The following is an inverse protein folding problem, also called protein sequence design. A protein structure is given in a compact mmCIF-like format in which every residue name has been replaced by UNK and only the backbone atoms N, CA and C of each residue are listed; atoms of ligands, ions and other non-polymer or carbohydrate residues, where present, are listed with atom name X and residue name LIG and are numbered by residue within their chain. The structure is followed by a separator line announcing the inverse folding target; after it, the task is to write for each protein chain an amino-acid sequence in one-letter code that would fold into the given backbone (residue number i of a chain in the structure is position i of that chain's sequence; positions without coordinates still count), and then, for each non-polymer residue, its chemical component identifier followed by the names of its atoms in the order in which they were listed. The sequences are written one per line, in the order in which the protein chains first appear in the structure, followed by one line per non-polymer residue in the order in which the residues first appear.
data_IF_282345695894
#
_entry.id   IF_282345695894
#
_cell.length_a   1.000
_cell.length_b   1.000
_cell.length_c   1.000
_cell.angle_alpha   90.00
_cell.angle_beta   90.00
_cell.angle_gamma   90.00
#
_symmetry.space_group_name_H-M   'P 1'
#
loop_
_entity.id
_entity.type
_entity.pdbx_description
1 polymer ?
#
# COMPACT_ATOMS: atom_id res chain seq x y z
N UNK A 1 -77.85 0.92 25.02
CA UNK A 1 -78.41 0.68 26.45
C UNK A 1 -77.48 -0.35 27.45
N UNK A 2 -76.63 0.44 28.11
CA UNK A 2 -76.05 -0.66 29.08
C UNK A 2 -74.73 -1.11 28.53
N UNK A 3 -73.67 -0.50 28.82
CA UNK A 3 -72.82 -0.23 30.21
C UNK A 3 -73.14 -0.94 31.35
N UNK A 4 -72.02 -2.02 31.56
CA UNK A 4 -71.34 -1.81 32.73
C UNK A 4 -69.77 -2.85 32.84
N UNK A 5 -69.31 -2.09 33.20
CA UNK A 5 -67.93 -2.76 35.24
C UNK A 5 -68.08 -4.18 34.57
N UNK A 6 -66.53 -4.89 35.41
CA UNK A 6 -65.57 -3.77 36.10
C UNK A 6 -64.59 -4.73 36.37
N UNK A 7 -63.15 -4.26 36.21
CA UNK A 7 -62.19 -4.86 37.18
C UNK A 7 -61.48 -6.66 37.32
N UNK A 8 -60.52 -6.12 36.83
CA UNK A 8 -59.26 -6.61 37.78
C UNK A 8 -58.90 -8.10 38.39
N UNK A 9 -57.45 -8.62 38.70
CA UNK A 9 -56.12 -7.92 38.55
C UNK A 9 -55.36 -9.03 38.79
N UNK A 10 -54.13 -9.41 38.40
CA UNK A 10 -52.80 -10.05 39.26
C UNK A 10 -52.99 -11.40 39.26
N UNK A 11 -51.94 -12.10 39.21
CA UNK A 11 -50.53 -12.16 38.77
C UNK A 11 -49.85 -13.47 39.62
N UNK A 12 -48.77 -14.16 38.71
CA UNK A 12 -47.79 -14.75 38.94
C UNK A 12 -47.63 -16.46 38.68
N UNK A 13 -46.16 -17.32 37.95
CA UNK A 13 -45.77 -18.28 38.18
C UNK A 13 -46.75 -19.73 38.03
N UNK A 14 -45.87 -20.87 37.78
CA UNK A 14 -44.25 -21.02 37.24
C UNK A 14 -44.42 -22.63 37.54
N UNK A 15 -44.12 -23.12 36.41
CA UNK A 15 -43.60 -24.88 36.58
C UNK A 15 -44.05 -25.74 35.14
N UNK A 16 -43.14 -25.50 34.24
CA UNK A 16 -41.80 -26.94 33.87
C UNK A 16 -42.28 -28.24 34.11
N UNK A 17 -42.87 -29.10 33.21
CA UNK A 17 -41.68 -30.24 32.59
C UNK A 17 -41.86 -30.75 31.07
N UNK A 18 -41.30 -30.47 30.17
CA UNK A 18 -40.54 -31.99 29.26
C UNK A 18 -41.82 -32.49 28.24
N UNK A 19 -41.76 -32.53 26.76
CA UNK A 19 -40.62 -32.56 25.84
C UNK A 19 -40.91 -33.16 24.69
N UNK A 20 -40.66 -32.58 23.44
CA UNK A 20 -40.07 -32.90 22.50
C UNK A 20 -39.52 -32.13 21.67
N UNK A 21 -38.84 -32.92 21.43
CA UNK A 21 -37.66 -32.17 20.25
C UNK A 21 -38.10 -32.25 18.70
N UNK A 22 -38.13 -31.14 17.79
CA UNK A 22 -37.69 -31.53 16.47
C UNK A 22 -36.59 -30.19 16.23
N UNK A 23 -35.12 -30.60 16.32
CA UNK A 23 -33.86 -30.15 16.23
C UNK A 23 -34.20 -30.03 14.36
N UNK A 24 -34.78 -28.80 13.83
CA UNK A 24 -33.89 -28.39 12.38
C UNK A 24 -33.46 -27.04 13.09
N UNK A 25 -31.79 -26.96 13.14
CA UNK A 25 -30.59 -26.11 13.49
C UNK A 25 -31.07 -25.60 11.72
N UNK A 26 -31.64 -24.72 11.33
CA UNK A 26 -31.14 -23.44 10.64
C UNK A 26 -30.86 -22.32 11.61
N UNK A 27 -29.53 -22.27 11.43
CA UNK A 27 -28.66 -21.03 12.32
C UNK A 27 -28.66 -20.37 10.92
N UNK A 28 -29.77 -19.48 11.90
CA UNK A 28 -29.66 -18.09 11.34
C UNK A 28 -28.62 -17.25 12.09
N UNK A 29 -27.41 -17.43 11.68
CA UNK A 29 -26.37 -16.03 12.14
C UNK A 29 -27.16 -14.70 12.13
N UNK A 30 -27.32 -14.18 13.30
CA UNK A 30 -27.72 -13.03 13.26
C UNK A 30 -26.70 -11.99 13.32
N UNK A 31 -26.65 -10.92 12.17
CA UNK A 31 -25.49 -10.08 12.21
C UNK A 31 -25.41 -9.52 12.86
N UNK A 32 -24.13 -9.40 13.53
CA UNK A 32 -23.87 -8.45 14.76
C UNK A 32 -23.59 -6.13 14.15
N UNK A 33 -23.83 -5.48 15.04
CA UNK A 33 -24.33 -3.95 14.97
C UNK A 33 -22.66 -3.48 13.41
N UNK A 34 -21.34 -4.36 14.40
CA UNK A 34 -20.24 -3.94 13.62
C UNK A 34 -20.22 -4.31 12.05
N UNK A 35 -20.52 -5.73 12.28
CA UNK A 35 -20.66 -6.16 10.93
C UNK A 35 -21.67 -5.38 9.43
N UNK A 36 -22.67 -5.23 10.54
CA UNK A 36 -23.69 -4.43 9.51
C UNK A 36 -23.28 -3.10 8.96
N UNK A 37 -22.31 -2.43 10.21
CA UNK A 37 -21.64 -1.14 9.44
C UNK A 37 -20.11 -0.98 8.60
N UNK A 38 -19.64 -2.63 8.39
CA UNK A 38 -18.56 -2.55 7.75
C UNK A 38 -19.12 -3.04 6.85
N UNK A 39 -19.71 -3.64 6.36
CA UNK A 39 -20.76 -4.22 5.45
C UNK A 39 -21.03 -2.89 4.23
N UNK A 40 -21.90 -1.75 5.39
CA UNK A 40 -22.18 -0.43 4.57
C UNK A 40 -21.09 0.00 4.17
N UNK A 41 -19.68 0.47 4.91
CA UNK A 41 -18.44 0.97 4.41
C UNK A 41 -17.97 -0.28 2.84
N UNK A 42 -17.99 -0.81 2.93
CA UNK A 42 -17.38 -1.62 1.35
C UNK A 42 -18.26 -1.20 0.03
N UNK A 43 -19.90 -0.85 0.48
CA UNK A 43 -20.81 0.07 -0.51
C UNK A 43 -20.43 1.38 -0.42
N UNK A 44 -20.06 2.18 0.35
CA UNK A 44 -19.45 3.65 0.32
C UNK A 44 -18.35 3.78 -0.11
N UNK A 45 -17.14 2.47 -0.01
CA UNK A 45 -16.00 2.81 -0.60
C UNK A 45 -16.09 2.89 -2.45
N UNK A 46 -16.93 1.31 -2.62
CA UNK A 46 -17.63 1.22 -4.43
C UNK A 46 -18.09 2.57 -4.72
N UNK A 47 -19.09 3.05 -4.12
CA UNK A 47 -19.91 4.16 -4.82
C UNK A 47 -18.63 5.59 -4.27
N UNK A 48 -18.01 5.98 -3.57
CA UNK A 48 -17.10 6.88 -3.48
C UNK A 48 -16.01 6.71 -4.64
N UNK A 49 -15.64 6.05 -5.26
CA UNK A 49 -14.89 5.43 -5.79
C UNK A 49 -15.33 5.99 -7.24
N UNK A 50 -16.77 5.33 -7.52
CA UNK A 50 -17.58 5.18 -8.72
C UNK A 50 -17.83 7.13 -8.96
N UNK A 51 -18.38 7.50 -8.48
CA UNK A 51 -18.46 8.56 -8.22
C UNK A 51 -17.33 10.39 -8.17
N UNK A 52 -16.26 9.39 -8.61
CA UNK A 52 -14.90 9.87 -8.13
C UNK A 52 -14.60 11.27 -7.23
N UNK A 53 -15.40 10.63 -5.97
CA UNK A 53 -15.37 11.51 -4.84
C UNK A 53 -14.26 11.35 -3.85
N UNK A 54 -13.08 11.95 -3.97
CA UNK A 54 -11.88 11.82 -3.48
C UNK A 54 -11.98 12.32 -2.04
N UNK A 55 -13.03 13.04 -1.81
CA UNK A 55 -13.19 13.52 -0.29
C UNK A 55 -13.98 11.90 0.50
N UNK A 56 -15.12 11.55 -0.24
CA UNK A 56 -15.61 10.62 0.48
C UNK A 56 -14.76 8.99 0.85
N UNK A 57 -13.84 9.16 -0.53
CA UNK A 57 -13.63 7.85 -0.37
C UNK A 57 -12.09 7.75 0.40
N UNK A 58 -11.41 8.89 0.37
CA UNK A 58 -10.19 9.29 1.48
C UNK A 58 -11.05 9.38 3.10
N UNK A 59 -11.85 9.59 3.52
CA UNK A 59 -12.63 9.86 4.65
C UNK A 59 -12.67 7.87 4.96
N UNK A 60 -12.50 6.99 4.19
CA UNK A 60 -12.61 5.48 4.93
C UNK A 60 -11.35 4.54 4.98
N UNK A 61 -10.26 5.35 4.34
CA UNK A 61 -8.97 5.42 4.60
C UNK A 61 -8.19 5.15 5.83
N UNK A 62 -7.72 4.45 6.10
CA UNK A 62 -6.53 5.22 7.03
C UNK A 62 -5.21 5.45 6.76
N UNK A 63 -4.52 6.47 7.07
CA UNK A 63 -3.44 7.18 6.95
C UNK A 63 -2.51 6.30 6.17
N UNK A 64 -2.35 5.08 6.52
CA UNK A 64 -1.41 4.01 6.14
C UNK A 64 -2.29 2.63 5.60
N UNK A 65 -2.52 2.26 4.03
CA UNK A 65 -2.57 1.13 4.03
C UNK A 65 -2.00 0.19 3.19
N UNK A 66 -2.83 -1.32 3.56
CA UNK A 66 -1.92 -2.28 2.48
C UNK A 66 -2.97 -2.33 1.10
N UNK A 67 -2.18 -1.53 0.46
CA UNK A 67 -2.97 -1.93 -0.67
C UNK A 67 -2.15 -2.77 -2.05
N UNK A 68 -2.82 -3.80 -2.43
CA UNK A 68 -2.99 -5.47 -2.85
C UNK A 68 -1.48 -5.41 -2.60
N UNK A 69 -1.28 -5.63 -1.34
CA UNK A 69 -0.48 -6.46 -0.50
C UNK A 69 1.09 -5.09 -0.10
N UNK A 70 0.94 -4.37 -0.58
CA UNK A 70 2.15 -3.28 -0.38
C UNK A 70 1.69 -2.19 0.35
N UNK A 71 2.62 -1.71 1.21
CA UNK A 71 2.26 -0.50 2.21
C UNK A 71 2.37 0.67 1.32
N UNK A 72 1.38 1.44 1.66
CA UNK A 72 0.71 3.04 0.90
C UNK A 72 0.49 3.81 1.57
N UNK A 73 0.49 5.20 1.55
CA UNK A 73 0.27 6.42 2.06
C UNK A 73 -0.97 6.76 1.35
N UNK A 74 -2.10 7.52 2.02
CA UNK A 74 -3.76 7.60 1.54
C UNK A 74 -3.40 8.39 0.45
N UNK A 75 -2.58 9.61 0.60
CA UNK A 75 -2.55 10.48 -0.63
C UNK A 75 -1.69 9.93 -2.03
N UNK A 76 -1.38 9.04 -2.16
CA UNK A 76 -0.82 8.08 -3.33
C UNK A 76 -1.96 7.31 -4.12
N UNK A 77 -2.71 6.64 -2.86
CA UNK A 77 -3.68 6.16 -3.72
C UNK A 77 -4.93 6.73 -4.69
N UNK A 78 -4.71 8.22 -3.92
CA UNK A 78 -5.55 9.29 -4.87
C UNK A 78 -5.44 9.29 -6.36
N UNK A 79 -3.82 9.43 -6.54
CA UNK A 79 -2.98 9.41 -7.64
C UNK A 79 -3.20 8.58 -8.78
N UNK A 80 -2.82 6.53 -7.83
CA UNK A 80 -3.38 5.46 -8.65
C UNK A 80 -4.76 5.65 -8.86
N UNK A 81 -5.65 5.90 -8.57
CA UNK A 81 -7.26 5.45 -8.82
C UNK A 81 -7.43 6.88 -10.02
N UNK A 82 -7.16 7.69 -9.95
CA UNK A 82 -7.76 9.44 -10.73
C UNK A 82 -6.58 8.27 -11.87
N UNK A 83 -5.74 8.06 -12.13
CA UNK A 83 -5.15 7.68 -13.21
C UNK A 83 -6.30 6.43 -14.25
N UNK A 84 -5.97 5.43 -13.75
CA UNK A 84 -7.38 4.68 -13.96
C UNK A 84 -8.44 5.13 -14.72
N UNK A 85 -9.31 6.19 -14.48
CA UNK A 85 -10.43 7.14 -15.21
C UNK A 85 -9.73 7.38 -15.92
N UNK A 86 -8.20 8.55 -16.37
CA UNK A 86 -8.00 8.97 -17.23
C UNK A 86 -7.18 7.68 -18.36
N UNK A 87 -6.84 6.90 -17.83
CA UNK A 87 -6.50 5.80 -18.61
C UNK A 87 -7.36 4.95 -19.85
N UNK A 88 -8.71 5.04 -18.77
CA UNK A 88 -9.80 3.99 -19.52
C UNK A 88 -10.80 5.53 -18.80
N UNK A 89 -11.55 5.69 -20.00
CA UNK A 89 -12.61 7.14 -19.56
C UNK A 89 -13.99 6.09 -19.53
N UNK A 90 -14.39 4.95 -19.94
CA UNK A 90 -15.38 3.96 -19.73
C UNK A 90 -15.32 3.32 -18.43
N UNK A 91 -14.49 2.93 -17.94
CA UNK A 91 -13.79 2.11 -16.39
C UNK A 91 -15.40 1.91 -15.52
N UNK A 92 -16.05 0.84 -15.22
CA UNK A 92 -16.76 0.77 -14.47
C UNK A 92 -16.09 -0.39 -13.52
N UNK A 93 -16.96 -0.02 -12.08
CA UNK A 93 -16.67 -1.37 -11.25
C UNK A 93 -18.24 -1.47 -10.59
N UNK A 94 -18.29 -2.50 -10.00
CA UNK A 94 -19.19 -2.37 -9.12
C UNK A 94 -18.69 -3.82 -7.76
N UNK A 95 -19.86 -4.11 -7.13
CA UNK A 95 -19.86 -5.42 -6.06
C UNK A 95 -20.43 -6.45 -7.05
N UNK A 96 -19.82 -7.66 -7.11
CA UNK A 96 -20.96 -8.44 -7.92
C UNK A 96 -20.89 -8.90 -6.56
N UNK A 97 -22.70 -9.81 -6.33
CA UNK A 97 -23.19 -10.55 -5.83
C UNK A 97 -22.78 -10.48 -4.14
N UNK A 98 -22.58 -11.33 -2.80
CA UNK A 98 -22.93 -10.40 -1.77
C UNK A 98 -21.38 -10.43 -1.16
N UNK A 99 -21.47 -9.63 -0.02
CA UNK A 99 -20.04 -8.92 0.45
C UNK A 99 -19.95 -10.36 2.07
N UNK A 100 -19.20 -11.20 1.87
CA UNK A 100 -18.73 -11.62 3.37
C UNK A 100 -17.80 -11.08 4.07
N UNK A 101 -18.14 -11.69 5.56
CA UNK A 101 -17.27 -10.66 6.90
C UNK A 101 -17.07 -11.56 7.55
N UNK A 102 -15.85 -11.56 7.98
CA UNK A 102 -15.23 -12.14 9.03
C UNK A 102 -14.86 -11.81 9.82
N UNK A 103 -14.90 -11.83 11.34
CA UNK A 103 -14.20 -10.96 12.45
C UNK A 103 -12.88 -11.72 12.53
N UNK A 104 -11.57 -10.56 12.56
CA UNK A 104 -10.38 -11.27 12.45
C UNK A 104 -10.16 -10.67 14.19
N UNK A 105 -11.26 -10.22 14.70
CA UNK A 105 -10.85 -9.70 16.05
C UNK A 105 -12.18 -8.60 16.88
N UNK A 106 -12.10 -7.83 18.11
CA UNK A 106 -12.86 -7.02 18.11
C UNK A 106 -13.20 -5.76 17.19
N UNK A 107 -12.08 -5.35 16.99
CA UNK A 107 -11.28 -4.36 16.51
C UNK A 107 -11.06 -4.74 15.12
N UNK A 108 -10.94 -5.55 14.17
CA UNK A 108 -10.43 -6.12 12.92
C UNK A 108 -11.71 -7.01 12.08
N UNK A 109 -11.93 -6.53 10.95
CA UNK A 109 -12.65 -7.40 10.20
C UNK A 109 -12.17 -7.35 8.71
N UNK A 110 -12.67 -8.72 7.99
CA UNK A 110 -12.12 -8.81 6.52
C UNK A 110 -13.17 -8.91 5.73
N UNK A 111 -13.75 -8.10 4.78
CA UNK A 111 -14.66 -7.95 4.07
C UNK A 111 -14.15 -8.76 2.86
N UNK A 112 -14.81 -9.98 2.40
CA UNK A 112 -14.36 -10.66 0.87
C UNK A 112 -15.53 -10.12 -0.12
N UNK A 113 -15.27 -9.72 -1.43
CA UNK A 113 -16.80 -9.62 -2.59
C UNK A 113 -16.06 -10.20 -3.72
N UNK A 114 -17.03 -10.03 -4.84
CA UNK A 114 -16.50 -10.48 -6.39
C UNK A 114 -16.58 -8.84 -6.67
N UNK A 115 -15.00 -8.04 -6.95
CA UNK A 115 -14.99 -6.74 -7.39
C UNK A 115 -14.96 -7.22 -9.41
N UNK A 116 -16.05 -6.91 -9.73
CA UNK A 116 -16.37 -6.23 -11.19
C UNK A 116 -15.85 -4.86 -11.94
N UNK A 117 -14.90 -5.40 -12.85
CA UNK A 117 -14.51 -4.38 -13.36
C UNK A 117 -14.97 -4.43 -15.12
N UNK A 118 -15.17 -3.38 -15.79
CA UNK A 118 -15.67 -3.39 -16.88
C UNK A 118 -14.94 -2.72 -18.12
N UNK A 119 -14.13 -2.84 -18.73
CA UNK A 119 -13.40 -1.63 -19.44
C UNK A 119 -14.04 -1.92 -21.03
N UNK A 120 -14.23 -1.54 -22.19
CA UNK A 120 -14.14 -1.44 -23.57
C UNK A 120 -15.19 -2.84 -23.73
N UNK A 121 -16.54 -2.33 -23.12
CA UNK A 121 -17.60 -3.47 -22.66
C UNK A 121 -17.42 -4.87 -22.31
N UNK A 122 -16.17 -4.98 -21.87
CA UNK A 122 -15.76 -6.19 -21.01
C UNK A 122 -15.80 -6.50 -20.17
N UNK A 123 -16.40 -7.44 -19.13
CA UNK A 123 -16.38 -7.72 -17.89
C UNK A 123 -15.43 -8.83 -17.13
N UNK A 124 -14.22 -8.37 -16.01
CA UNK A 124 -13.66 -9.41 -15.38
C UNK A 124 -13.70 -9.19 -14.14
N UNK A 125 -13.93 -10.40 -13.42
CA UNK A 125 -14.17 -10.38 -11.65
C UNK A 125 -12.62 -10.76 -11.13
N UNK A 126 -12.70 -10.24 -10.16
CA UNK A 126 -11.46 -9.91 -9.18
C UNK A 126 -12.08 -10.83 -7.88
N UNK A 127 -11.74 -11.18 -7.16
CA UNK A 127 -11.99 -11.97 -5.86
C UNK A 127 -11.06 -10.97 -4.62
N UNK A 128 -11.74 -9.90 -3.93
CA UNK A 128 -11.23 -8.52 -3.67
C UNK A 128 -11.49 -8.73 -2.03
N UNK A 129 -10.38 -8.15 -1.36
CA UNK A 129 -10.95 -8.06 -0.11
C UNK A 129 -10.75 -6.58 0.30
N UNK A 130 -11.32 -6.11 1.11
CA UNK A 130 -11.04 -4.85 1.94
C UNK A 130 -10.77 -5.74 4.03
N UNK A 131 -9.84 -5.31 3.76
CA UNK A 131 -9.38 -5.31 5.85
C UNK A 131 -10.12 -3.92 6.59
N UNK A 132 -10.83 -3.84 7.70
CA UNK A 132 -11.18 -2.87 8.15
C UNK A 132 -10.27 -3.15 9.95
N UNK A 133 -10.43 -1.92 10.49
CA UNK A 133 -9.30 -1.67 11.47
C UNK A 133 -10.69 -0.68 12.52
N UNK A 134 -10.77 -0.69 13.14
CA UNK A 134 -11.69 -0.08 14.33
C UNK A 134 -10.19 0.79 15.26
N UNK A 135 -10.45 2.20 14.75
CA UNK A 135 -9.83 3.26 15.79
C UNK A 135 -10.74 3.72 16.46
N UNK A 136 -10.68 4.73 17.82
CA UNK A 136 -11.13 5.36 18.74
C UNK A 136 -12.49 6.02 17.94
N UNK A 137 -12.41 6.39 16.69
CA UNK A 137 -12.86 7.31 16.07
C UNK A 137 -13.97 7.02 15.02
N UNK A 138 -13.92 5.91 14.49
CA UNK A 138 -14.04 5.00 13.32
C UNK A 138 -13.63 3.73 13.00
N UNK A 139 -14.22 3.17 12.04
CA UNK A 139 -13.54 1.97 11.09
C UNK A 139 -12.90 2.58 9.89
N UNK A 140 -11.93 2.13 9.69
CA UNK A 140 -11.03 2.14 8.39
C UNK A 140 -10.63 0.96 7.62
N UNK A 141 -10.21 1.42 6.18
CA UNK A 141 -9.82 0.83 5.61
C UNK A 141 -7.57 0.64 5.77
N UNK A 142 -7.98 -0.75 6.45
CA UNK A 142 -5.95 -0.77 6.46
C UNK A 142 -5.79 -1.64 5.59
N UNK A 143 -6.03 -2.44 4.59
CA UNK A 143 -6.31 -2.85 3.50
C UNK A 143 -6.86 -3.45 2.19
N UNK A 144 -6.61 -3.05 1.30
CA UNK A 144 -7.12 -3.17 -0.02
C UNK A 144 -6.28 -4.39 -1.07
N UNK A 145 -7.03 -5.39 -1.44
CA UNK A 145 -6.40 -6.30 -2.31
C UNK A 145 -7.10 -7.45 -3.01
N UNK A 146 -6.76 -8.44 -3.33
CA UNK A 146 -7.26 -9.76 -3.96
C UNK A 146 -7.00 -11.03 -3.82
N UNK A 147 -7.58 -11.76 -4.37
CA UNK A 147 -6.83 -13.12 -3.80
C UNK A 147 -6.09 -13.74 -5.03
N UNK A 148 -6.11 -13.11 -5.98
CA UNK A 148 -4.96 -13.58 -6.86
C UNK A 148 -3.92 -12.84 -7.03
N UNK A 149 -3.51 -12.05 -6.59
CA UNK A 149 -2.82 -11.58 -6.56
C UNK A 149 -2.09 -11.83 -4.99
N UNK A 150 -2.63 -11.90 -4.09
CA UNK A 150 -2.69 -12.77 -2.91
C UNK A 150 -2.02 -13.83 -3.17
N UNK A 151 -2.59 -15.17 -3.73
CA UNK A 151 -2.25 -16.09 -3.93
C UNK A 151 -0.61 -15.82 -5.07
N UNK A 152 -1.08 -15.37 -6.03
CA UNK A 152 0.34 -14.71 -6.60
C UNK A 152 1.76 -14.60 -5.21
N UNK A 153 1.52 -13.14 -4.28
CA UNK A 153 2.31 -13.58 -2.93
C UNK A 153 2.33 -14.93 -2.44
N UNK A 154 1.34 -15.64 -2.21
CA UNK A 154 1.85 -16.81 -1.38
C UNK A 154 2.71 -17.93 -2.35
N UNK A 155 2.53 -18.04 -3.60
CA UNK A 155 2.90 -18.72 -4.17
C UNK A 155 4.46 -18.55 -5.11
N UNK A 156 4.84 -17.00 -4.49
CA UNK A 156 5.79 -16.57 -4.68
C UNK A 156 6.52 -16.52 -3.07
N UNK A 157 7.11 -17.66 -2.69
CA UNK A 157 7.66 -17.92 -1.16
C UNK A 157 8.97 -17.01 -0.80
N UNK A 158 9.37 -16.30 -1.84
CA UNK A 158 10.65 -15.91 -2.08
C UNK A 158 10.59 -13.83 -2.17
N UNK A 159 9.52 -13.84 -2.06
CA UNK A 159 9.25 -12.04 -2.10
C UNK A 159 9.28 -11.60 -1.41
N UNK A 160 10.33 -10.72 -0.21
CA UNK A 160 9.93 -10.47 1.15
C UNK A 160 9.01 -9.23 0.88
N UNK A 161 8.55 -8.84 2.25
CA UNK A 161 7.21 -8.05 2.73
C UNK A 161 6.73 -7.06 2.22
N UNK A 162 8.28 -6.13 2.61
CA UNK A 162 8.66 -4.96 2.18
C UNK A 162 9.25 -4.29 0.62
N UNK A 163 9.18 -5.43 -0.28
CA UNK A 163 9.46 -5.20 -1.54
C UNK A 163 8.45 -3.88 -1.73
N UNK A 164 8.85 -3.12 -3.10
CA UNK A 164 8.35 -2.13 -3.76
C UNK A 164 7.73 -2.90 -4.65
N UNK A 165 6.49 -2.09 -5.36
CA UNK A 165 5.46 -2.26 -6.72
C UNK A 165 6.34 -0.97 -7.56
N UNK A 166 6.67 -1.68 -8.67
CA UNK A 166 6.43 -0.45 -9.76
C UNK A 166 7.04 -0.91 -11.54
N UNK A 167 6.28 -0.23 -12.38
CA UNK A 167 6.64 -0.37 -13.59
C UNK A 167 7.83 -0.28 -14.03
N UNK A 168 9.08 -1.11 -13.84
CA UNK A 168 10.27 -0.96 -13.67
C UNK A 168 11.06 -0.99 -14.87
N UNK A 169 10.11 -1.98 -16.53
CA UNK A 169 10.89 -2.50 -16.87
C UNK A 169 9.61 -1.52 -18.57
N UNK A 170 8.88 -0.90 -17.90
CA UNK A 170 7.61 -0.36 -19.00
C UNK A 170 7.18 -0.99 -19.85
N UNK A 171 6.85 -2.13 -19.01
CA UNK A 171 5.09 -2.84 -20.06
C UNK A 171 4.24 -2.68 -19.63
N UNK A 172 3.91 -1.95 -18.29
CA UNK A 172 2.65 -1.98 -18.17
C UNK A 172 1.99 -2.53 -17.23
N UNK A 173 3.04 -3.75 -16.58
CA UNK A 173 2.69 -4.38 -15.30
C UNK A 173 3.62 -4.07 -14.45
N UNK A 174 3.01 -4.40 -13.22
CA UNK A 174 3.72 -4.05 -12.13
C UNK A 174 4.92 -5.50 -11.55
N UNK A 175 5.73 -5.09 -10.85
CA UNK A 175 7.10 -6.16 -10.21
C UNK A 175 7.27 -5.63 -9.28
N UNK A 176 7.72 -6.28 -8.28
CA UNK A 176 8.57 -6.32 -7.15
C UNK A 176 9.61 -5.94 -7.21
N UNK A 177 10.29 -4.54 -6.17
CA UNK A 177 12.05 -5.35 -6.17
C UNK A 177 11.89 -5.10 -4.93
N UNK A 178 13.39 -5.58 -4.05
CA UNK A 178 13.99 -5.69 -3.41
C UNK A 178 15.32 -5.74 -2.84
N UNK A 179 15.95 -4.97 -1.84
CA UNK A 179 17.08 -4.61 -1.91
C UNK A 179 17.45 -6.02 -0.91
N UNK A 180 18.50 -6.69 -1.30
CA UNK A 180 19.21 -8.10 -0.76
C UNK A 180 20.51 -7.56 -0.31
N UNK A 181 20.60 -7.20 1.29
CA UNK A 181 21.78 -6.97 1.81
C UNK A 181 23.12 -8.29 2.13
N UNK A 182 24.21 -8.10 2.13
CA UNK A 182 25.64 -8.44 2.43
C UNK A 182 24.67 -9.07 3.87
N UNK A 183 25.98 -10.37 3.87
CA UNK A 183 25.51 -10.93 5.47
C UNK A 183 26.58 -10.22 6.16
N UNK A 184 26.16 -9.73 7.24
CA UNK A 184 27.08 -8.83 8.52
C UNK A 184 27.75 -10.23 8.93
N UNK A 185 28.82 -10.11 9.65
CA UNK A 185 30.16 -10.93 10.66
C UNK A 185 29.62 -10.65 12.08
N UNK A 186 28.86 -11.84 12.41
CA UNK A 186 28.44 -11.83 13.82
C UNK A 186 29.68 -11.74 15.07
N UNK A 187 29.78 -10.77 15.56
CA UNK A 187 30.38 -10.44 17.22
C UNK A 187 30.69 -9.24 17.32
N UNK A 188 30.74 -8.64 18.36
CA UNK A 188 30.55 -7.52 19.37
C UNK A 188 31.80 -6.30 19.04
N UNK A 189 32.20 -6.63 17.68
CA UNK A 189 33.40 -5.55 17.08
C UNK A 189 33.59 -5.62 15.99
N UNK A 190 32.89 -6.32 15.48
CA UNK A 190 33.65 -5.93 13.43
C UNK A 190 32.47 -5.57 13.08
N UNK A 191 32.90 -4.25 12.48
CA UNK A 191 32.00 -3.79 11.25
C UNK A 191 32.93 -4.49 10.00
N UNK A 192 32.27 -5.33 9.45
CA UNK A 192 32.34 -6.58 8.54
C UNK A 192 31.12 -7.12 8.18
N UNK A 193 31.92 -8.00 6.57
CA UNK A 193 31.20 -8.50 6.21
C UNK A 193 31.48 -10.11 5.51
N UNK A 194 30.38 -10.79 5.51
CA UNK A 194 30.98 -12.22 5.19
C UNK A 194 31.44 -12.10 3.38
N UNK A 195 32.24 -11.71 3.36
CA UNK A 195 32.92 -11.75 1.97
C UNK A 195 32.29 -9.55 1.75
N UNK A 196 32.37 -9.12 0.10
CA UNK A 196 32.17 -8.01 -0.37
C UNK A 196 31.42 -7.44 0.33
N UNK A 197 31.15 -5.91 1.39
CA UNK A 197 29.53 -5.21 1.76
C UNK A 197 29.15 -4.83 0.54
N UNK A 198 28.71 -5.72 -0.47
CA UNK A 198 28.00 -5.37 -1.55
C UNK A 198 26.38 -5.50 -1.36
N UNK A 199 25.23 -4.31 -1.55
CA UNK A 199 24.19 -4.66 -1.68
C UNK A 199 23.34 -5.04 -3.11
N UNK A 200 22.54 -5.61 -3.45
CA UNK A 200 21.79 -5.53 -5.09
C UNK A 200 20.30 -5.21 -4.71
N UNK A 201 19.52 -4.34 -6.01
CA UNK A 201 18.44 -4.25 -5.97
C UNK A 201 18.46 -5.60 -6.81
N UNK A 202 16.83 -6.81 -6.04
CA UNK A 202 16.65 -7.53 -7.06
C UNK A 202 15.21 -7.37 -7.43
N UNK A 203 14.56 -8.06 -8.53
CA UNK A 203 13.05 -8.07 -8.80
C UNK A 203 12.58 -9.24 -9.13
N UNK A 204 11.50 -9.23 -9.91
CA UNK A 204 10.30 -9.64 -9.61
C UNK A 204 10.60 -10.63 -10.96
N UNK A 205 10.32 -9.32 -11.83
CA UNK A 205 10.47 -9.89 -13.27
C UNK A 205 12.05 -10.14 -13.29
N UNK A 206 12.17 -11.42 -13.50
CA UNK A 206 13.90 -12.09 -14.01
C UNK A 206 14.35 -11.69 -15.30
N UNK A 207 13.49 -10.80 -16.58
CA UNK A 207 14.35 -10.33 -17.17
C UNK A 207 15.06 -8.76 -17.01
N UNK A 208 14.76 -8.61 -16.19
CA UNK A 208 15.73 -7.25 -15.02
C UNK A 208 16.69 -7.09 -14.77
N UNK A 209 17.88 -6.98 -15.24
CA UNK A 209 19.09 -6.91 -14.55
C UNK A 209 19.20 -6.15 -12.68
N UNK A 210 19.43 -7.30 -12.32
CA UNK A 210 20.22 -6.44 -10.65
C UNK A 210 20.56 -4.98 -10.50
N UNK A 211 20.55 -4.58 -9.64
CA UNK A 211 21.52 -3.26 -9.62
C UNK A 211 22.34 -4.19 -8.00
N UNK A 212 24.00 -3.46 -8.56
CA UNK A 212 24.81 -3.90 -7.58
C UNK A 212 25.15 -2.27 -6.99
N UNK A 213 25.12 -2.52 -5.58
CA UNK A 213 25.08 -1.17 -5.12
C UNK A 213 26.55 -1.15 -4.11
N UNK A 214 28.03 -0.60 -4.25
CA UNK A 214 29.06 -1.23 -3.57
C UNK A 214 29.46 -0.35 -2.15
N UNK A 215 29.72 -0.77 -1.12
CA UNK A 215 29.94 -0.25 0.52
C UNK A 215 28.45 -0.06 0.03
N UNK A 216 27.45 -0.95 0.53
CA UNK A 216 25.97 -0.82 1.41
C UNK A 216 25.84 -2.02 1.77
N UNK A 217 25.78 -1.33 3.15
CA UNK A 217 24.90 -2.94 4.07
C UNK A 217 23.35 -3.02 4.31
N UNK A 218 22.73 -1.89 3.72
CA UNK A 218 21.17 -1.74 3.80
C UNK A 218 20.45 -0.63 3.59
N UNK A 219 19.68 -0.47 3.54
CA UNK A 219 18.68 0.59 3.04
C UNK A 219 17.60 0.81 2.38
N UNK A 220 16.42 1.22 2.34
CA UNK A 220 14.88 0.82 1.99
C UNK A 220 15.11 1.19 0.22
N UNK A 221 14.62 0.81 -0.66
CA UNK A 221 14.58 0.85 -2.16
C UNK A 221 13.24 1.87 -1.87
N UNK A 222 13.11 2.39 -2.78
CA UNK A 222 12.06 3.33 -3.40
C UNK A 222 11.56 3.90 -5.04
N UNK A 223 10.31 3.28 -5.24
CA UNK A 223 10.15 3.82 -6.21
C UNK A 223 9.42 5.20 -6.40
N UNK A 224 9.86 6.29 -7.19
CA UNK A 224 10.08 7.40 -7.53
C UNK A 224 9.01 7.56 -9.11
N UNK A 225 8.57 6.58 -9.21
CA UNK A 225 7.66 6.64 -10.72
C UNK A 225 8.28 7.12 -11.67
N UNK A 226 7.73 7.39 -12.76
CA UNK A 226 8.36 7.86 -14.33
C UNK A 226 8.92 9.20 -14.37
N UNK A 227 10.02 9.89 -13.06
CA UNK A 227 10.58 11.15 -13.53
C UNK A 227 10.45 11.91 -14.83
N UNK A 228 11.18 10.72 -15.55
CA UNK A 228 11.83 11.23 -17.01
C UNK A 228 11.02 10.94 -18.21
N UNK A 229 9.77 10.23 -18.13
CA UNK A 229 8.54 10.65 -18.94
C UNK A 229 9.01 9.49 -20.18
N UNK A 230 9.77 8.55 -19.57
CA UNK A 230 10.09 7.01 -20.49
C UNK A 230 9.49 6.05 -20.47
N UNK A 231 8.63 6.03 -19.76
CA UNK A 231 7.50 4.93 -19.28
C UNK A 231 8.16 4.03 -18.38
N UNK A 232 9.05 4.06 -18.08
CA UNK A 232 9.61 3.27 -16.97
C UNK A 232 9.87 3.91 -15.59
N UNK A 233 9.75 3.58 -14.37
CA UNK A 233 9.57 3.82 -12.71
C UNK A 233 11.51 3.87 -12.68
N UNK A 234 11.57 5.13 -11.91
CA UNK A 234 12.92 5.54 -11.64
C UNK A 234 12.81 5.01 -9.88
N UNK A 235 14.21 4.29 -10.18
CA UNK A 235 14.82 3.70 -8.24
C UNK A 235 15.26 4.50 -8.05
N UNK A 236 15.06 4.94 -6.30
CA UNK A 236 15.42 5.48 -5.23
C UNK A 236 16.49 4.62 -4.36
N UNK A 237 17.40 5.09 -3.79
CA UNK A 237 18.09 4.37 -2.59
C UNK A 237 18.95 5.30 -1.77
N UNK A 238 18.66 5.00 -0.60
CA UNK A 238 19.56 5.77 0.58
C UNK A 238 20.64 4.02 0.93
N UNK A 239 21.64 4.39 0.68
CA UNK A 239 22.59 3.24 1.12
C UNK A 239 22.78 3.27 2.36
N UNK A 240 22.80 2.26 3.96
CA UNK A 240 23.00 2.58 4.58
C UNK A 240 24.75 2.15 4.75
N UNK A 241 25.24 2.54 5.96
CA UNK A 241 26.54 1.95 6.10
C UNK A 241 27.12 1.47 7.33
N UNK A 242 27.82 0.77 8.27
CA UNK A 242 28.58 0.66 9.69
C UNK A 242 28.66 2.25 10.31
N UNK A 243 29.29 3.09 9.49
CA UNK A 243 29.15 4.30 10.38
C UNK A 243 28.99 5.35 9.79
N UNK A 244 28.77 6.62 10.00
CA UNK A 244 28.55 7.97 9.53
C UNK A 244 27.18 7.36 9.02
N UNK A 245 26.52 9.58 8.76
CA UNK A 245 24.87 9.52 8.36
C UNK A 245 25.12 10.19 6.92
N UNK A 246 26.47 10.36 6.78
CA UNK A 246 26.74 10.62 5.26
C UNK A 246 26.82 9.80 3.97
N UNK A 247 25.68 9.91 3.22
CA UNK A 247 25.75 8.82 2.06
C UNK A 247 25.10 9.63 0.62
N UNK A 248 25.67 9.41 -0.03
CA UNK A 248 24.97 9.66 -1.26
C UNK A 248 23.41 8.95 -1.71
N UNK A 249 22.44 9.63 -2.03
CA UNK A 249 21.51 9.33 -2.57
C UNK A 249 21.53 8.83 -4.07
N UNK A 250 21.04 7.68 -4.30
CA UNK A 250 21.20 7.10 -5.19
C UNK A 250 20.04 7.14 -6.34
N UNK A 251 19.63 7.61 -7.60
CA UNK A 251 18.36 7.36 -8.41
C UNK A 251 18.90 6.28 -9.50
N UNK A 252 18.37 5.72 -9.89
CA UNK A 252 18.21 4.95 -11.37
C UNK A 252 17.34 4.97 -12.56
N UNK A 253 17.74 4.86 -13.63
CA UNK A 253 16.63 4.73 -15.03
C UNK A 253 16.76 3.68 -15.80
N UNK A 254 15.97 2.92 -16.43
CA UNK A 254 16.11 1.79 -16.89
C UNK A 254 16.00 1.86 -17.96
N UNK A 255 17.24 1.82 -19.34
CA UNK A 255 17.17 2.17 -20.32
C UNK A 255 18.25 1.36 -21.52
N UNK A 256 17.57 1.09 -22.27
CA UNK A 256 18.39 -0.14 -23.47
C UNK A 256 18.77 -1.78 -23.00
N UNK A 257 18.00 -1.82 -21.69
CA UNK A 257 18.36 -3.17 -21.16
C UNK A 257 19.17 -3.19 -19.60
N UNK A 258 19.72 -1.88 -19.57
CA UNK A 258 20.48 -1.19 -18.24
C UNK A 258 20.26 -0.71 -17.64
N UNK A 259 20.53 -0.48 -16.11
CA UNK A 259 20.17 0.38 -14.91
C UNK A 259 21.23 1.39 -15.10
N UNK A 260 21.05 2.83 -15.26
CA UNK A 260 22.04 3.56 -15.21
C UNK A 260 21.68 4.99 -14.27
N UNK A 261 22.13 5.81 -13.25
CA UNK A 261 22.15 6.62 -12.82
C UNK A 261 21.28 7.54 -13.69
N UNK A 262 19.84 8.24 -12.91
CA UNK A 262 19.31 8.88 -13.76
C UNK A 262 19.35 10.65 -13.67
N UNK A 263 20.15 10.70 -12.52
CA UNK A 263 21.53 12.12 -12.30
C UNK A 263 22.09 11.59 -11.30
N UNK A 264 23.37 12.76 -11.23
CA UNK A 264 24.30 12.47 -10.69
C UNK A 264 24.29 11.84 -8.67
N UNK A 265 24.97 10.75 -8.79
CA UNK A 265 24.26 10.54 -6.94
C UNK A 265 24.54 11.77 -6.21
N UNK A 266 24.25 12.29 -5.13
CA UNK A 266 23.89 13.46 -4.36
C UNK A 266 23.84 13.34 -2.55
N UNK A 267 24.45 13.92 -2.13
CA UNK A 267 25.48 14.03 -0.63
C UNK A 267 23.78 14.20 0.15
N UNK A 268 23.03 13.05 0.88
CA UNK A 268 22.64 13.01 2.25
C UNK A 268 23.30 13.18 3.52
N UNK A 269 22.51 13.59 4.41
CA UNK A 269 22.74 13.34 6.03
C UNK A 269 21.48 13.05 6.61
N UNK A 270 21.77 11.88 7.61
CA UNK A 270 20.56 11.51 8.37
C UNK A 270 19.47 12.56 9.23
N UNK A 271 19.65 13.76 9.69
CA UNK A 271 18.96 14.94 9.86
C UNK A 271 17.93 15.51 8.61
N UNK A 272 18.08 14.91 7.16
CA UNK A 272 17.43 15.28 6.23
C UNK A 272 15.82 14.34 6.24
N UNK A 273 16.48 13.23 6.57
CA UNK A 273 15.29 12.09 5.99
C UNK A 273 14.33 12.29 8.12
N UNK A 274 14.88 12.76 8.84
CA UNK A 274 13.78 12.87 10.00
C UNK A 274 12.81 13.96 9.49
N UNK A 275 13.01 14.71 9.02
CA UNK A 275 12.31 16.05 8.43
C UNK A 275 11.31 15.60 6.98
N UNK A 276 11.39 14.28 6.84
CA UNK A 276 10.89 14.02 5.45
C UNK A 276 11.01 14.10 4.55
N UNK A 277 12.08 15.20 4.60
CA UNK A 277 12.44 15.63 3.08
C UNK A 277 11.98 14.70 1.89
N UNK A 278 11.74 15.13 0.58
CA UNK A 278 11.67 14.39 -0.62
C UNK A 278 12.70 14.48 -1.24
N UNK A 279 13.37 13.49 -1.66
CA UNK A 279 15.39 13.49 -2.19
C UNK A 279 15.01 13.90 -3.73
N UNK A 280 13.86 13.72 -4.82
CA UNK A 280 13.73 14.05 -5.67
C UNK A 280 12.54 13.63 -6.15
N UNK A 281 12.07 14.80 -7.30
CA UNK A 281 10.98 15.35 -7.78
C UNK A 281 10.85 15.77 -9.02
N UNK A 282 9.98 15.54 -10.24
CA UNK A 282 10.25 16.47 -11.31
C UNK A 282 9.42 18.23 -11.35
N UNK A 283 10.66 18.94 -12.26
CA UNK A 283 10.43 20.36 -11.79
C UNK A 283 9.98 20.46 -13.01
N UNK A 284 8.73 20.63 -12.14
CA UNK A 284 7.39 21.45 -14.02
C UNK A 284 7.55 23.20 -13.92
N UNK A 285 8.70 23.10 -13.84
CA UNK A 285 8.77 24.76 -14.64
C UNK A 285 9.94 24.77 -15.65
N UNK A 286 10.73 23.12 -16.02
CA UNK A 286 11.58 22.51 -16.82
C UNK A 286 11.62 21.37 -16.81
N UNK A 287 10.66 21.47 -18.43
CA UNK A 287 11.14 20.04 -19.24
C UNK A 287 12.39 19.05 -18.63
N UNK A 288 11.96 17.89 -18.82
CA UNK A 288 13.61 17.28 -18.98
C UNK A 288 14.39 17.45 -17.25
N UNK A 289 13.75 17.69 -16.53
CA UNK A 289 14.29 18.18 -15.29
C UNK A 289 13.71 17.66 -13.83
N UNK A 290 14.39 17.62 -12.84
CA UNK A 290 14.01 17.34 -11.23
C UNK A 290 15.09 18.14 -10.30
N UNK A 291 13.89 18.35 -9.41
CA UNK A 291 14.46 18.77 -8.35
C UNK A 291 15.02 18.21 -7.12
N UNK A 292 16.17 18.22 -6.60
CA UNK A 292 17.01 17.66 -5.94
C UNK A 292 17.03 17.77 -4.98
N UNK A 293 17.64 17.39 -3.39
CA UNK A 293 17.39 17.51 -2.09
C UNK A 293 18.56 16.85 -2.01
N UNK A 294 19.51 18.13 -1.57
CA UNK A 294 20.67 17.63 -0.84
C UNK A 294 21.23 17.86 0.56
N UNK A 295 22.38 17.28 0.87
CA UNK A 295 23.09 18.26 2.29
C UNK A 295 24.16 18.05 2.33
N UNK A 296 24.35 19.61 2.43
CA UNK A 296 25.71 20.23 2.43
C UNK A 296 26.17 20.42 3.94
N UNK A 297 27.46 20.54 3.89
CA UNK A 297 27.69 20.91 5.54
C UNK A 297 28.11 22.21 5.78
N UNK A 298 27.23 23.02 6.59
CA UNK A 298 27.68 24.37 7.03
C UNK A 298 27.93 24.57 8.80
N UNK A 299 29.28 24.88 9.08
CA UNK A 299 29.61 25.19 10.38
C UNK A 299 28.43 26.54 11.17
N UNK A 300 27.92 27.31 10.42
CA UNK A 300 26.80 28.10 10.80
C UNK A 300 25.89 27.95 10.85
N UNK A 301 24.63 27.28 10.37
CA UNK A 301 23.77 26.58 10.06
C UNK A 301 23.37 25.14 10.44
N UNK A 302 22.28 24.82 11.57
CA UNK A 302 21.92 23.14 11.50
C UNK A 302 21.07 23.23 10.47
N UNK A 303 20.55 23.40 9.49
CA UNK A 303 19.53 23.62 8.43
C UNK A 303 20.72 23.41 7.13
N UNK A 304 21.14 22.27 6.59
CA UNK A 304 22.04 21.64 5.93
C UNK A 304 21.15 21.37 4.41
N UNK A 305 20.13 21.43 4.40
CA UNK A 305 19.41 20.89 3.38
C UNK A 305 19.26 22.17 2.06
N UNK A 306 20.07 21.46 0.75
CA UNK A 306 19.63 22.61 0.15
C UNK A 306 18.96 22.18 -1.21
N UNK A 307 18.74 22.90 -2.01
CA UNK A 307 17.68 22.29 -3.16
C UNK A 307 18.56 22.69 -4.93
N UNK A 308 18.93 22.32 -5.81
CA UNK A 308 18.45 22.61 -7.28
C UNK A 308 17.87 21.57 -7.98
N UNK A 309 17.57 22.13 -9.46
CA UNK A 309 17.12 21.72 -10.53
C UNK A 309 17.85 20.89 -11.11
N UNK A 310 17.99 19.82 -11.62
CA UNK A 310 19.17 19.40 -12.41
C UNK A 310 18.48 18.26 -13.80
N UNK A 311 19.02 18.52 -14.79
CA UNK A 311 18.78 17.31 -16.15
C UNK A 311 18.27 15.89 -15.52
N UNK A 312 17.70 15.26 -16.01
CA UNK A 312 17.22 14.03 -15.70
C UNK A 312 17.91 13.27 -17.13
N UNK A 313 18.53 12.22 -17.32
CA UNK A 313 18.62 11.57 -17.90
C UNK A 313 17.18 10.83 -18.75
N UNK A 314 17.08 11.13 -19.93
CA UNK A 314 15.84 10.61 -20.56
C UNK A 314 16.33 9.13 -21.36
#
# INVERSE_FOLDING_TARGET
MKQMFFKFIFLIAFTCIFAACNSNSVNNNKETSDSAKVRQLVYDWNKAFISNDSNAFLILLDDSIQYYGFQQYKSNLMEAELSIFKKYPDFKQEIYGDVKIDTLSKAEAICSFVRRITINHKSLDYPTYLIFKKSLEAWKIVAEGDYISKNDLTNKSNIPKDAVLGDYNGDGKLDYMWLVPPKIKSGNEEFDCVGECDSYIKFSDTSLSLIKIENCIGGQPFNHGDLNKNGTDEIGLLPEWFTSCWSDYLVWTFRNGKWIYAVEPFPTHCNQWEEGVIPIEIDFKKEGYVIIRYSEFSEKTDNWTKSKSVKIIK
#
